data_IF_246941078134
#
_entry.id   IF_246941078134
#
_cell.length_a   1.000
_cell.length_b   1.000
_cell.length_c   1.000
_cell.angle_alpha   90.00
_cell.angle_beta   90.00
_cell.angle_gamma   90.00
#
_symmetry.space_group_name_H-M   'P 1'
#
loop_
_entity.id
_entity.type
_entity.pdbx_description
1 polymer ?
#
# COMPACT_ATOMS: atom_id res chain seq x y z
N UNK A 1 -47.62 -55.65 -32.70
CA UNK A 1 -48.87 -56.43 -32.05
C UNK A 1 -48.19 -56.49 -30.40
N UNK A 2 -48.87 -56.22 -29.44
CA UNK A 2 -48.53 -56.21 -28.08
C UNK A 2 -47.41 -55.90 -27.13
N UNK A 3 -47.12 -55.17 -26.33
CA UNK A 3 -47.33 -55.30 -25.01
C UNK A 3 -46.85 -56.42 -23.90
N UNK A 4 -46.38 -56.23 -22.92
CA UNK A 4 -45.58 -55.28 -21.83
C UNK A 4 -44.76 -55.80 -20.94
N UNK A 5 -43.80 -54.84 -20.11
CA UNK A 5 -43.11 -55.08 -19.20
C UNK A 5 -43.35 -54.20 -17.73
N UNK A 6 -43.97 -55.15 -16.67
CA UNK A 6 -43.22 -56.05 -15.43
C UNK A 6 -41.95 -54.82 -15.24
N UNK A 7 -42.24 -54.54 -13.34
CA UNK A 7 -41.51 -54.77 -12.50
C UNK A 7 -39.87 -54.14 -12.40
N UNK A 8 -39.62 -52.83 -11.43
CA UNK A 8 -38.59 -53.48 -10.84
C UNK A 8 -38.52 -51.97 -9.62
N UNK A 9 -37.89 -52.57 -8.08
CA UNK A 9 -37.94 -51.46 -7.58
C UNK A 9 -36.02 -51.09 -7.90
N UNK A 10 -36.18 -49.99 -7.45
CA UNK A 10 -34.57 -49.80 -6.80
C UNK A 10 -34.08 -48.43 -6.09
N UNK A 11 -34.08 -48.35 -5.09
CA UNK A 11 -33.76 -46.99 -4.10
C UNK A 11 -32.25 -46.96 -4.32
N UNK A 12 -31.89 -45.76 -4.59
CA UNK A 12 -30.55 -45.05 -4.89
C UNK A 12 -29.88 -44.04 -3.46
N UNK A 13 -28.75 -44.99 -3.09
CA UNK A 13 -28.50 -44.06 -1.70
C UNK A 13 -27.40 -42.61 -2.36
N UNK A 14 -27.47 -41.86 -2.46
CA UNK A 14 -26.95 -40.68 -2.77
C UNK A 14 -25.58 -40.39 -1.84
N UNK A 15 -24.68 -40.77 -2.16
CA UNK A 15 -23.35 -40.54 -1.37
C UNK A 15 -23.23 -39.07 -1.45
N UNK A 16 -23.22 -38.37 -0.60
CA UNK A 16 -22.30 -36.72 -0.72
C UNK A 16 -20.87 -36.64 -0.52
N UNK A 17 -20.39 -36.69 -1.45
CA UNK A 17 -18.53 -36.07 -1.69
C UNK A 17 -18.55 -34.52 -1.36
N UNK A 18 -17.95 -34.75 -0.10
CA UNK A 18 -17.63 -33.49 0.22
C UNK A 18 -16.50 -32.88 -0.30
N UNK A 19 -16.66 -32.00 -1.19
CA UNK A 19 -15.40 -31.37 -1.75
C UNK A 19 -14.35 -30.04 -1.25
N UNK A 20 -13.24 -30.47 -0.28
CA UNK A 20 -12.86 -29.65 0.53
C UNK A 20 -11.98 -28.48 -0.95
N UNK A 21 -12.58 -27.27 -0.88
CA UNK A 21 -11.80 -26.29 -1.52
C UNK A 21 -10.77 -25.90 -1.05
N UNK A 22 -9.41 -26.13 -1.37
CA UNK A 22 -8.61 -25.51 -1.29
C UNK A 22 -7.96 -23.84 -1.45
N UNK A 23 -8.17 -23.10 -0.59
CA UNK A 23 -7.58 -21.76 -0.56
C UNK A 23 -6.21 -21.38 -1.60
N UNK A 24 -6.04 -21.41 -2.77
CA UNK A 24 -4.78 -21.13 -3.12
C UNK A 24 -4.59 -19.72 -2.90
N UNK A 25 -3.80 -19.25 -1.83
CA UNK A 25 -3.07 -17.83 -1.63
C UNK A 25 -2.47 -17.15 -2.94
N UNK A 26 -3.11 -16.53 -3.60
CA UNK A 26 -2.51 -15.93 -5.04
C UNK A 26 -2.18 -14.93 -4.44
N UNK A 27 -0.64 -14.64 -4.26
CA UNK A 27 0.46 -13.43 -4.17
C UNK A 27 0.09 -12.28 -5.06
N UNK A 28 -1.02 -11.60 -5.56
CA UNK A 28 -0.85 -10.46 -5.86
C UNK A 28 -0.28 -9.67 -6.22
N UNK A 29 1.06 -9.71 -6.80
CA UNK A 29 2.41 -8.68 -7.30
C UNK A 29 1.94 -7.64 -7.74
N UNK A 30 1.48 -7.04 -7.28
CA UNK A 30 1.24 -5.19 -7.48
C UNK A 30 2.21 -4.07 -7.52
N UNK A 31 2.58 -3.90 -8.81
CA UNK A 31 3.74 -2.89 -9.06
C UNK A 31 4.11 -1.94 -8.34
N UNK A 32 5.09 -1.54 -7.70
CA UNK A 32 4.81 -0.52 -7.06
C UNK A 32 4.84 0.85 -7.86
N UNK A 33 4.19 1.58 -7.55
CA UNK A 33 3.90 2.64 -8.05
C UNK A 33 4.83 3.56 -8.27
N UNK A 34 5.29 4.73 -9.39
CA UNK A 34 6.51 5.16 -9.91
C UNK A 34 5.86 6.54 -9.76
N UNK A 35 7.13 6.95 -9.06
CA UNK A 35 7.04 8.51 -8.77
C UNK A 35 7.34 9.64 -10.00
N UNK A 36 5.88 10.21 -10.88
CA UNK A 36 5.80 10.88 -12.07
C UNK A 36 5.85 12.69 -11.94
N UNK A 37 5.71 12.81 -10.67
CA UNK A 37 5.26 14.31 -10.63
C UNK A 37 5.59 14.43 -9.18
N UNK A 38 6.11 15.66 -8.32
CA UNK A 38 5.89 15.84 -6.71
C UNK A 38 4.60 15.97 -6.13
N UNK A 39 3.40 15.96 -6.23
CA UNK A 39 2.59 15.52 -5.75
C UNK A 39 2.45 13.80 -5.35
N UNK A 40 2.63 12.92 -6.28
CA UNK A 40 2.88 11.81 -6.29
C UNK A 40 3.97 11.78 -5.36
N UNK A 41 4.48 12.36 -4.65
CA UNK A 41 5.85 12.33 -3.76
C UNK A 41 5.31 12.84 -2.37
N UNK A 42 4.59 13.62 -2.70
CA UNK A 42 3.66 14.29 -0.90
C UNK A 42 3.37 13.25 -0.18
N UNK A 43 2.38 12.19 -0.46
CA UNK A 43 1.74 11.05 0.40
C UNK A 43 2.80 10.30 0.58
N UNK A 44 3.96 10.21 -0.06
CA UNK A 44 4.99 8.53 0.23
C UNK A 44 6.09 9.98 1.80
N UNK A 45 6.66 10.44 1.40
CA UNK A 45 7.46 11.84 2.02
C UNK A 45 6.52 11.84 3.33
N UNK A 46 5.43 12.12 3.47
CA UNK A 46 4.84 11.76 4.83
C UNK A 46 4.74 10.25 5.41
N UNK A 47 4.37 9.27 5.05
CA UNK A 47 4.74 7.75 5.55
C UNK A 47 5.90 7.67 5.93
N UNK A 48 7.18 7.91 5.34
CA UNK A 48 8.10 7.61 5.72
C UNK A 48 8.74 8.68 6.80
N UNK A 49 7.94 9.82 6.85
CA UNK A 49 8.52 11.13 7.89
C UNK A 49 8.08 10.12 8.83
N UNK A 50 6.22 10.01 9.05
CA UNK A 50 5.51 9.02 10.41
C UNK A 50 5.82 7.77 10.59
N UNK A 51 6.57 7.25 9.60
CA UNK A 51 7.59 5.73 10.20
C UNK A 51 8.44 6.10 10.59
N UNK A 52 10.09 6.91 10.54
CA UNK A 52 10.76 7.29 11.09
C UNK A 52 10.77 7.98 12.76
N UNK A 53 9.55 8.45 13.17
CA UNK A 53 9.21 9.14 14.30
C UNK A 53 8.33 7.83 14.58
N UNK A 54 7.48 7.01 14.38
CA UNK A 54 6.69 6.19 14.79
C UNK A 54 7.60 5.38 15.25
N UNK A 55 8.75 4.97 14.80
CA UNK A 55 9.76 3.91 15.15
C UNK A 55 10.27 4.57 16.44
N UNK A 56 10.61 5.69 16.74
CA UNK A 56 10.92 6.16 18.05
C UNK A 56 9.68 6.27 19.40
N UNK A 57 8.59 6.21 18.58
CA UNK A 57 7.59 6.19 19.76
C UNK A 57 7.31 7.96 19.98
N UNK A 58 7.43 8.36 19.21
CA UNK A 58 7.12 9.98 19.04
C UNK A 58 5.54 9.69 18.50
N UNK A 59 4.69 11.08 18.87
CA UNK A 59 3.81 11.21 18.70
C UNK A 59 3.58 12.18 17.66
N UNK A 60 3.07 11.76 16.30
CA UNK A 60 2.71 12.50 14.98
C UNK A 60 1.57 13.16 15.26
N UNK A 61 1.88 14.47 14.36
CA UNK A 61 0.54 15.35 13.79
C UNK A 61 0.96 16.52 13.30
N UNK A 62 -0.33 17.08 12.44
CA UNK A 62 -0.01 18.60 11.88
C UNK A 62 0.61 18.41 10.58
N UNK A 63 0.75 17.04 9.89
CA UNK A 63 1.44 17.57 8.69
C UNK A 63 0.97 18.47 7.86
N UNK A 64 1.84 19.10 7.26
CA UNK A 64 1.91 20.13 6.05
C UNK A 64 2.79 20.27 4.73
N UNK A 65 2.72 20.25 3.70
CA UNK A 65 3.85 20.23 2.68
C UNK A 65 3.14 21.09 1.66
N UNK A 66 4.55 21.37 0.90
CA UNK A 66 4.51 22.05 -0.53
C UNK A 66 5.05 21.06 -1.43
N UNK A 67 5.09 20.88 -2.55
CA UNK A 67 6.02 20.27 -3.91
C UNK A 67 6.36 21.11 -4.67
N UNK A 68 7.46 20.84 -5.53
CA UNK A 68 7.82 21.27 -6.57
C UNK A 68 8.75 20.53 -7.63
N UNK A 69 8.63 20.53 -8.92
CA UNK A 69 9.11 19.95 -10.15
C UNK A 69 10.53 21.08 -10.37
N UNK A 70 12.11 20.09 -10.66
CA UNK A 70 12.88 20.95 -10.92
C UNK A 70 13.55 19.74 -11.87
N UNK A 71 13.84 20.34 -13.71
CA UNK A 71 14.00 18.91 -14.24
C UNK A 71 13.30 17.74 -14.20
N UNK A 72 14.56 17.00 -13.82
CA UNK A 72 14.12 15.42 -13.31
C UNK A 72 13.94 15.26 -12.08
N UNK A 73 14.01 15.94 -10.83
CA UNK A 73 13.92 16.40 -9.70
C UNK A 73 12.29 16.55 -9.31
N UNK A 74 11.59 15.55 -8.56
CA UNK A 74 10.59 15.76 -7.75
C UNK A 74 11.01 16.12 -6.40
N UNK A 75 10.61 17.34 -5.27
CA UNK A 75 10.84 17.70 -4.04
C UNK A 75 9.44 18.00 -3.16
N UNK A 76 9.82 17.77 -2.23
CA UNK A 76 8.46 17.92 -1.18
C UNK A 76 9.30 18.54 -0.16
N UNK A 77 8.95 19.73 0.52
CA UNK A 77 9.49 20.56 1.27
C UNK A 77 7.96 20.31 2.46
N UNK A 78 8.26 19.77 3.52
CA UNK A 78 7.06 19.25 4.52
C UNK A 78 7.55 20.08 6.10
N UNK A 79 6.44 20.14 6.96
CA UNK A 79 6.81 20.10 8.37
C UNK A 79 5.50 19.28 8.90
N UNK A 80 5.83 19.18 10.10
CA UNK A 80 5.20 17.60 11.12
C UNK A 80 5.53 18.13 12.52
N UNK A 81 4.61 18.16 13.21
CA UNK A 81 4.81 18.09 14.69
C UNK A 81 5.06 16.53 15.20
N UNK A 82 6.30 16.47 15.90
CA UNK A 82 6.36 15.44 16.45
C UNK A 82 7.06 15.41 18.10
N UNK A 83 6.57 15.26 18.88
CA UNK A 83 6.32 14.89 20.46
C UNK A 83 6.71 16.60 20.58
N UNK A 84 6.03 17.28 20.44
CA UNK A 84 5.78 19.11 20.57
C UNK A 84 5.97 19.80 20.12
N UNK A 85 6.96 19.27 19.13
CA UNK A 85 8.27 19.95 18.30
C UNK A 85 7.55 20.39 16.66
N UNK A 86 8.03 21.20 16.19
CA UNK A 86 8.22 21.78 14.60
C UNK A 86 9.04 21.12 14.15
N UNK A 87 9.57 20.14 13.17
CA UNK A 87 10.74 19.29 12.32
C UNK A 87 10.26 19.98 10.82
N UNK A 88 11.56 20.12 10.01
CA UNK A 88 10.75 20.08 8.67
C UNK A 88 11.56 19.04 8.12
N UNK A 89 10.80 18.30 7.10
CA UNK A 89 10.84 17.55 6.05
C UNK A 89 11.29 17.83 4.56
N UNK A 90 12.45 16.87 4.25
CA UNK A 90 12.49 17.47 2.88
C UNK A 90 12.26 16.08 2.42
N UNK A 91 12.10 15.87 1.23
CA UNK A 91 12.07 14.62 0.31
C UNK A 91 12.36 14.76 -1.03
N UNK A 92 12.92 14.04 -1.70
CA UNK A 92 13.67 14.10 -3.24
C UNK A 92 13.60 13.16 -4.16
N UNK A 93 13.29 13.05 -4.77
CA UNK A 93 13.33 11.72 -5.89
C UNK A 93 13.54 11.75 -7.08
N UNK A 94 13.75 11.19 -8.09
CA UNK A 94 14.11 11.51 -9.56
C UNK A 94 12.64 10.55 -10.56
N UNK A 95 11.97 11.84 -11.17
CA UNK A 95 10.99 11.13 -12.28
C UNK A 95 11.15 9.68 -12.36
N UNK A 96 10.50 8.77 -12.22
CA UNK A 96 10.39 7.57 -12.84
C UNK A 96 10.98 6.80 -11.40
N UNK A 97 11.12 7.40 -10.57
CA UNK A 97 11.93 6.88 -9.21
C UNK A 97 10.59 5.82 -8.33
N UNK A 98 11.09 4.72 -7.98
CA UNK A 98 10.08 3.74 -6.88
C UNK A 98 10.35 5.18 -5.54
N UNK A 99 9.28 4.53 -5.32
CA UNK A 99 9.13 5.23 -3.52
C UNK A 99 9.97 4.52 -3.10
N UNK A 100 11.26 3.53 -2.74
CA UNK A 100 12.07 3.20 -2.00
C UNK A 100 13.21 3.99 -1.78
N UNK A 101 13.30 4.34 -3.20
CA UNK A 101 14.29 5.34 -3.77
C UNK A 101 14.52 6.94 -3.27
N UNK A 102 13.09 6.80 -2.80
CA UNK A 102 13.12 8.63 -2.08
C UNK A 102 14.63 8.73 -1.37
N UNK A 103 14.86 10.24 -1.36
CA UNK A 103 15.48 10.50 -0.43
C UNK A 103 14.88 11.40 0.62
N UNK A 104 14.74 10.80 2.11
CA UNK A 104 14.17 11.62 3.39
C UNK A 104 15.72 12.30 3.70
N UNK A 105 15.52 13.84 3.92
CA UNK A 105 16.20 14.42 5.26
C UNK A 105 14.88 15.21 6.14
N UNK A 106 15.47 15.55 7.37
CA UNK A 106 14.52 15.68 8.88
C UNK A 106 15.73 16.62 9.61
N UNK A 107 15.19 17.86 9.34
CA UNK A 107 15.91 18.83 10.38
C UNK A 107 14.95 18.99 11.69
N UNK A 108 15.53 18.49 12.57
CA UNK A 108 14.89 18.93 14.17
C UNK A 108 15.79 20.62 14.29
N UNK A 109 15.99 21.08 13.62
CA UNK A 109 16.81 22.22 14.40
C UNK A 109 15.17 23.28 13.86
N UNK A 110 14.60 23.51 13.81
CA UNK A 110 13.06 23.69 13.39
C UNK A 110 13.17 25.35 13.74
N UNK A 111 13.53 26.34 13.05
CA UNK A 111 13.67 27.49 13.35
C UNK A 111 12.46 28.64 13.65
#
# INVERSE_FOLDING_TARGET
MYRPLLFSLAVTIVGLVSTQAIAQNVVQYTPEPLLMNGSDLVPVCRRAAETHYLAQGASIYNWTASYHDRGDGLYVDGRLRANGKTVSVHCSAARGARERELILKIDETGG
#
